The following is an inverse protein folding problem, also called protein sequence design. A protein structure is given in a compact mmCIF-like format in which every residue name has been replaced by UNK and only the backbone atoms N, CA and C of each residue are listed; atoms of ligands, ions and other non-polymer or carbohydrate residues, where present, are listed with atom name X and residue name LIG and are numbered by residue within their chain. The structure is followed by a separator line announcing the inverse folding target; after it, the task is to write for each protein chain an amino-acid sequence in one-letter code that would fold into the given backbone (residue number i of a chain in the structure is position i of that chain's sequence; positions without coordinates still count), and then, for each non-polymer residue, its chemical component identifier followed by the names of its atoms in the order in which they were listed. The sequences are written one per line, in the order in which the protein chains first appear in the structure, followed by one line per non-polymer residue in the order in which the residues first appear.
data_IF_761555688678
#
_entry.id   IF_761555688678
#
_cell.length_a   1.000
_cell.length_b   1.000
_cell.length_c   1.000
_cell.angle_alpha   90.00
_cell.angle_beta   90.00
_cell.angle_gamma   90.00
#
_symmetry.space_group_name_H-M   'P 1'
#
loop_
_entity.id
_entity.type
_entity.pdbx_description
1 polymer ?
#
# COMPACT_ATOMS: atom_id res chain seq x y z
N UNK A 1 -26.31 -13.82 -69.41
CA UNK A 1 -25.35 -12.94 -68.84
C UNK A 1 -25.21 -12.67 -67.49
N UNK A 2 -24.37 -12.85 -66.83
CA UNK A 2 -24.17 -12.86 -65.22
C UNK A 2 -23.92 -11.34 -65.00
N UNK A 3 -24.99 -10.94 -63.60
CA UNK A 3 -24.06 -9.92 -62.67
C UNK A 3 -25.22 -9.99 -61.80
N UNK A 4 -24.21 -11.09 -60.77
CA UNK A 4 -24.32 -10.73 -59.13
C UNK A 4 -23.79 -9.72 -58.79
N UNK A 5 -24.62 -9.35 -57.52
CA UNK A 5 -24.28 -8.13 -56.42
C UNK A 5 -25.20 -8.20 -54.97
N UNK A 6 -24.60 -9.64 -54.64
CA UNK A 6 -24.07 -9.69 -53.42
C UNK A 6 -23.97 -8.14 -52.16
N UNK A 7 -25.29 -8.73 -51.64
CA UNK A 7 -26.11 -8.09 -50.24
C UNK A 7 -24.13 -8.26 -49.43
N UNK A 8 -24.35 -6.98 -48.89
CA UNK A 8 -23.05 -6.76 -47.48
C UNK A 8 -23.50 -6.94 -46.46
N UNK A 9 -23.52 -7.30 -45.49
CA UNK A 9 -23.84 -7.28 -44.08
C UNK A 9 -22.53 -6.56 -43.75
N UNK A 10 -22.34 -5.58 -43.11
CA UNK A 10 -21.40 -5.13 -42.18
C UNK A 10 -21.70 -5.15 -40.50
N UNK A 11 -21.30 -6.86 -40.88
CA UNK A 11 -21.05 -6.85 -38.77
C UNK A 11 -19.98 -6.12 -38.13
N UNK A 12 -20.26 -4.41 -37.80
CA UNK A 12 -18.98 -4.32 -37.34
C UNK A 12 -19.05 -4.63 -35.60
N UNK A 13 -17.81 -6.52 -35.81
CA UNK A 13 -17.09 -6.21 -34.43
C UNK A 13 -16.74 -5.97 -33.22
N UNK A 14 -17.43 -6.06 -31.98
CA UNK A 14 -17.30 -5.73 -30.89
C UNK A 14 -15.59 -5.90 -30.16
N UNK A 15 -14.24 -5.58 -30.74
CA UNK A 15 -13.33 -5.58 -30.39
C UNK A 15 -13.64 -5.73 -28.87
N UNK A 16 -13.05 -7.36 -28.25
CA UNK A 16 -13.17 -7.07 -26.86
C UNK A 16 -12.01 -6.57 -25.92
N UNK A 17 -12.35 -5.76 -24.98
CA UNK A 17 -11.32 -4.89 -24.15
C UNK A 17 -10.99 -5.82 -23.24
N UNK A 18 -11.23 -7.05 -22.57
CA UNK A 18 -11.52 -8.00 -21.79
C UNK A 18 -9.69 -8.57 -21.47
N UNK A 19 -9.04 -8.28 -21.99
CA UNK A 19 -7.45 -9.12 -21.50
C UNK A 19 -6.00 -8.47 -21.04
N UNK A 20 -6.56 -7.05 -20.93
CA UNK A 20 -5.84 -5.82 -20.19
C UNK A 20 -5.69 -6.12 -18.64
N UNK A 21 -7.26 -5.78 -17.78
CA UNK A 21 -7.22 -5.66 -16.80
C UNK A 21 -7.25 -6.89 -16.21
N UNK A 22 -7.30 -8.39 -16.71
CA UNK A 22 -7.12 -9.70 -15.84
C UNK A 22 -6.04 -9.86 -15.94
N UNK A 23 -4.99 -9.11 -16.43
CA UNK A 23 -3.22 -9.90 -16.43
C UNK A 23 -2.70 -8.84 -15.16
N UNK A 24 -3.28 -7.84 -15.16
CA UNK A 24 -2.85 -6.74 -14.30
C UNK A 24 -3.23 -6.98 -12.51
N UNK A 25 -4.54 -7.12 -12.43
CA UNK A 25 -5.04 -7.86 -11.37
C UNK A 25 -4.30 -9.48 -10.77
N UNK A 26 -4.08 -9.97 -11.88
CA UNK A 26 -3.31 -11.55 -11.14
C UNK A 26 -1.75 -11.20 -11.06
N UNK A 27 -1.23 -10.05 -11.55
CA UNK A 27 0.53 -9.46 -11.39
C UNK A 27 0.39 -8.74 -9.75
N UNK A 28 -0.77 -7.92 -9.65
CA UNK A 28 -0.91 -7.36 -8.46
C UNK A 28 -0.96 -8.02 -7.48
N UNK A 29 -1.96 -9.48 -7.44
CA UNK A 29 -2.29 -10.30 -6.20
C UNK A 29 -0.80 -11.13 -6.16
N UNK A 30 0.11 -11.33 -7.00
CA UNK A 30 1.61 -12.35 -7.06
C UNK A 30 2.16 -10.96 -6.15
N UNK A 31 2.44 -9.62 -6.60
CA UNK A 31 3.27 -8.40 -6.04
C UNK A 31 3.00 -8.69 -4.33
N UNK A 32 1.55 -8.88 -4.14
CA UNK A 32 1.31 -8.93 -2.64
C UNK A 32 1.52 -9.67 -1.97
N UNK A 33 1.49 -10.90 -2.60
CA UNK A 33 1.82 -11.99 -2.01
C UNK A 33 3.47 -12.13 -1.48
N UNK A 34 4.27 -11.95 -2.54
CA UNK A 34 5.85 -11.79 -2.35
C UNK A 34 6.01 -10.47 -1.15
N UNK A 35 5.29 -9.32 -1.50
CA UNK A 35 5.62 -8.52 -0.54
C UNK A 35 4.98 -9.03 0.66
N UNK A 36 4.37 -9.72 1.06
CA UNK A 36 3.62 -10.42 1.96
C UNK A 36 5.02 -11.25 2.99
N UNK A 37 5.46 -12.06 2.13
CA UNK A 37 6.72 -12.86 2.58
C UNK A 37 7.92 -12.25 3.21
N UNK A 38 8.38 -11.31 1.96
CA UNK A 38 9.47 -10.05 2.21
C UNK A 38 8.89 -9.38 3.39
N UNK A 39 8.09 -8.86 3.42
CA UNK A 39 7.60 -8.24 4.97
C UNK A 39 7.73 -8.90 6.37
N UNK A 40 7.18 -9.71 6.24
CA UNK A 40 6.72 -10.65 7.30
C UNK A 40 7.47 -12.00 8.30
N UNK A 41 8.16 -12.65 7.03
CA UNK A 41 8.53 -14.26 7.31
C UNK A 41 10.04 -13.60 6.89
N UNK A 42 10.87 -12.93 6.70
CA UNK A 42 12.43 -12.63 6.64
C UNK A 42 12.41 -11.42 7.46
N UNK A 43 14.05 -11.86 7.49
CA UNK A 43 14.32 -10.67 8.25
C UNK A 43 16.45 -10.47 7.62
N UNK A 44 17.07 -9.56 8.00
CA UNK A 44 17.92 -8.98 7.74
C UNK A 44 18.48 -9.22 6.64
N UNK A 45 19.46 -9.81 5.70
CA UNK A 45 19.85 -9.70 4.36
C UNK A 45 18.89 -10.43 3.20
N UNK A 46 18.35 -11.49 3.68
CA UNK A 46 17.10 -12.29 2.97
C UNK A 46 15.71 -10.99 2.99
N UNK A 47 15.54 -10.39 3.91
CA UNK A 47 14.69 -9.29 3.92
C UNK A 47 14.67 -8.29 2.29
N UNK A 48 16.34 -8.08 2.49
CA UNK A 48 17.00 -6.89 2.41
C UNK A 48 17.21 -7.34 0.45
N UNK A 49 17.58 -8.46 0.29
CA UNK A 49 17.67 -9.50 -0.92
C UNK A 49 16.10 -9.22 -1.60
N UNK A 50 15.34 -9.64 -0.74
CA UNK A 50 13.39 -10.12 -1.30
C UNK A 50 13.30 -8.61 -2.33
N UNK A 51 13.28 -7.43 -0.74
CA UNK A 51 12.84 -5.82 -1.65
C UNK A 51 13.74 -5.34 -2.63
N UNK A 52 15.28 -5.93 -2.98
CA UNK A 52 15.78 -5.22 -4.03
C UNK A 52 14.83 -6.01 -5.06
N UNK A 53 14.97 -7.58 -5.05
CA UNK A 53 14.12 -8.43 -6.38
C UNK A 53 12.23 -7.64 -6.63
N UNK A 54 12.10 -7.41 -5.17
CA UNK A 54 10.44 -7.01 -5.78
C UNK A 54 9.83 -5.70 -6.08
N UNK A 55 11.56 -4.68 -5.79
CA UNK A 55 11.39 -3.42 -6.27
C UNK A 55 11.36 -3.05 -7.58
N UNK A 56 12.52 -4.20 -8.12
CA UNK A 56 12.75 -3.76 -9.46
C UNK A 56 11.26 -4.63 -10.27
N UNK A 57 10.60 -5.26 -10.06
CA UNK A 57 9.28 -6.51 -10.75
C UNK A 57 8.23 -4.85 -10.68
N UNK A 58 7.43 -4.41 -9.34
CA UNK A 58 7.16 -3.48 -9.38
C UNK A 58 7.20 -2.08 -10.32
N UNK A 59 8.73 -1.61 -10.58
CA UNK A 59 8.57 -0.94 -11.09
C UNK A 59 8.64 -1.43 -12.99
N UNK A 60 8.56 -2.48 -13.29
CA UNK A 60 8.61 -3.00 -14.41
C UNK A 60 6.70 -3.01 -14.66
N UNK A 61 6.15 -3.83 -13.60
CA UNK A 61 4.81 -3.29 -13.44
C UNK A 61 4.31 -1.76 -13.50
N UNK A 62 4.82 -0.87 -12.85
CA UNK A 62 4.58 0.39 -13.19
C UNK A 62 4.38 0.89 -14.93
N UNK A 63 5.87 0.45 -15.33
CA UNK A 63 5.48 0.34 -16.70
C UNK A 63 5.11 -0.16 -17.54
N UNK A 64 3.93 -1.35 -17.10
CA UNK A 64 3.13 -1.68 -17.94
C UNK A 64 2.39 -1.51 -18.12
N UNK A 65 1.74 -0.97 -16.92
CA UNK A 65 0.52 -0.12 -16.54
C UNK A 65 0.45 0.99 -15.49
N UNK A 66 0.98 2.07 -16.97
CA UNK A 66 1.66 3.17 -15.84
C UNK A 66 0.43 4.45 -15.87
N UNK A 67 -0.34 4.24 -16.14
CA UNK A 67 -2.06 5.29 -15.80
C UNK A 67 -2.88 4.60 -14.53
N UNK A 68 -2.33 3.27 -14.33
CA UNK A 68 -3.02 2.45 -13.32
C UNK A 68 -2.39 3.11 -11.68
N UNK A 69 -2.93 3.73 -11.21
CA UNK A 69 -2.89 3.91 -9.79
C UNK A 69 -2.66 2.72 -8.84
N UNK A 70 -2.88 1.58 -8.74
CA UNK A 70 -3.04 0.30 -8.26
C UNK A 70 -0.99 0.36 -8.53
N UNK A 71 -0.68 -0.02 -9.69
CA UNK A 71 0.62 0.26 -9.94
C UNK A 71 1.74 0.91 -9.23
N UNK A 72 1.44 2.19 -9.39
CA UNK A 72 1.87 3.09 -8.20
C UNK A 72 1.53 2.71 -6.88
N UNK A 73 0.68 2.66 -6.50
CA UNK A 73 0.55 2.11 -4.99
C UNK A 73 1.63 1.09 -4.66
N UNK A 74 1.36 -0.11 -5.46
CA UNK A 74 2.26 -1.16 -5.16
C UNK A 74 3.78 -0.57 -5.25
N UNK A 75 4.03 0.06 -6.12
CA UNK A 75 5.68 0.03 -5.69
C UNK A 75 6.12 0.68 -4.78
N UNK A 76 5.50 1.98 -4.65
CA UNK A 76 5.39 3.02 -3.44
C UNK A 76 5.48 2.38 -1.73
N UNK A 77 4.65 1.16 -2.01
CA UNK A 77 4.20 0.48 -0.55
C UNK A 77 5.65 -0.74 -0.63
N UNK A 78 6.20 -1.41 -1.74
CA UNK A 78 6.99 -1.70 -1.69
C UNK A 78 8.56 -1.12 -1.48
N UNK A 79 8.88 0.45 -1.91
CA UNK A 79 9.86 1.18 -1.42
C UNK A 79 9.72 1.93 -0.39
N UNK A 80 9.19 1.87 0.97
CA UNK A 80 8.46 2.02 1.76
C UNK A 80 9.13 0.98 2.68
N UNK A 81 8.20 -0.03 2.69
CA UNK A 81 8.87 -1.02 3.06
C UNK A 81 10.45 -1.42 3.04
N UNK A 82 10.97 -1.14 1.97
CA UNK A 82 12.35 -1.55 1.89
C UNK A 82 12.80 -0.47 2.38
N UNK A 83 12.19 0.74 2.06
CA UNK A 83 13.36 1.86 3.24
C UNK A 83 13.51 1.64 4.43
N UNK A 84 12.36 1.50 4.79
CA UNK A 84 12.24 0.95 6.69
C UNK A 84 13.11 -0.48 6.97
N UNK A 85 12.85 -1.31 6.03
CA UNK A 85 14.08 -2.75 6.27
C UNK A 85 15.43 -2.32 6.59
N UNK A 86 15.55 -1.68 5.48
CA UNK A 86 17.39 -1.31 4.95
C UNK A 86 17.92 -0.31 6.21
N UNK A 87 16.94 0.52 6.69
CA UNK A 87 16.95 1.63 7.64
C UNK A 87 18.29 2.85 7.34
N UNK A 88 18.59 3.53 8.26
CA UNK A 88 19.77 4.41 8.55
C UNK A 88 19.47 5.76 7.25
N UNK A 89 20.24 6.79 6.79
CA UNK A 89 20.47 7.87 5.98
C UNK A 89 20.56 6.98 4.35
N UNK A 90 21.05 5.91 4.30
CA UNK A 90 21.01 5.33 2.95
C UNK A 90 20.03 4.77 2.14
N UNK A 91 18.71 4.66 2.95
CA UNK A 91 17.62 4.58 2.78
C UNK A 91 16.66 5.35 2.28
N UNK A 92 16.95 6.86 2.63
CA UNK A 92 16.22 8.11 2.13
C UNK A 92 15.67 8.44 0.48
N UNK A 93 16.95 7.89 -0.21
CA UNK A 93 16.65 7.43 -1.72
C UNK A 93 15.74 6.47 -2.08
N UNK A 94 15.15 5.67 -0.89
CA UNK A 94 14.26 4.69 -1.58
C UNK A 94 12.51 4.85 -0.82
N UNK A 95 12.88 5.88 0.16
CA UNK A 95 11.29 7.02 0.61
C UNK A 95 10.87 7.59 -0.30
N UNK A 96 12.16 8.76 -0.95
CA UNK A 96 11.84 9.56 -1.33
C UNK A 96 11.32 8.93 -2.79
N UNK A 97 11.43 7.94 -3.34
CA UNK A 97 10.89 7.05 -4.92
C UNK A 97 9.75 6.80 -4.71
N UNK A 98 9.59 6.27 -3.07
CA UNK A 98 8.22 5.65 -2.47
C UNK A 98 6.92 6.80 -2.61
N UNK A 99 7.73 8.21 -1.88
CA UNK A 99 7.03 9.34 -1.77
C UNK A 99 6.85 9.62 -3.32
N UNK A 100 6.89 9.41 -4.19
CA UNK A 100 6.79 9.86 -5.55
C UNK A 100 5.62 9.64 -6.14
N UNK A 101 5.90 8.19 -6.09
CA UNK A 101 4.97 6.91 -6.53
C UNK A 101 3.56 6.84 -5.89
N UNK A 102 3.59 7.37 -4.54
CA UNK A 102 2.42 6.98 -4.17
C UNK A 102 1.40 9.32 -4.65
N UNK A 103 2.32 9.41 -4.62
CA UNK A 103 2.05 10.86 -5.10
C UNK A 103 1.45 10.64 -6.57
N UNK A 104 1.89 10.27 -7.51
CA UNK A 104 1.67 9.92 -8.60
C UNK A 104 0.06 8.83 -8.45
N UNK A 105 0.11 7.69 -7.79
CA UNK A 105 -1.06 7.28 -7.96
C UNK A 105 -2.55 7.78 -6.66
N UNK A 106 -1.72 8.93 -6.15
CA UNK A 106 -2.89 9.87 -5.46
C UNK A 106 -3.84 10.72 -6.67
N UNK A 107 -2.53 11.41 -7.76
CA UNK A 107 -2.99 11.75 -8.85
C UNK A 107 -4.11 11.25 -9.54
N UNK A 108 -3.72 9.89 -10.18
CA UNK A 108 -4.24 9.44 -10.99
C UNK A 108 -5.62 8.87 -10.39
N UNK A 109 -5.54 8.34 -9.32
CA UNK A 109 -7.05 7.31 -8.68
C UNK A 109 -6.90 7.62 -6.99
N UNK A 110 -7.10 9.02 -6.16
CA UNK A 110 -7.10 8.99 -4.67
C UNK A 110 -7.71 7.73 -3.85
N UNK A 111 -8.48 7.53 -4.58
CA UNK A 111 -10.00 6.15 -3.89
C UNK A 111 -9.12 4.78 -4.52
N UNK A 112 -8.21 4.85 -5.02
CA UNK A 112 -7.75 2.97 -5.46
C UNK A 112 -7.52 2.63 -4.44
N UNK A 113 -7.64 1.42 -3.74
CA UNK A 113 -7.28 0.54 -2.95
C UNK A 113 -7.90 1.13 -1.84
N UNK A 114 -8.90 1.70 -1.15
CA UNK A 114 -9.31 1.91 -0.01
C UNK A 114 -8.47 3.32 0.53
N UNK A 115 -7.79 4.31 0.27
CA UNK A 115 -6.88 4.69 0.51
C UNK A 115 -5.74 4.44 1.32
N UNK A 116 -5.50 3.28 0.73
CA UNK A 116 -3.91 2.62 1.00
C UNK A 116 -2.53 3.59 0.59
N UNK A 117 -2.72 4.45 -0.72
CA UNK A 117 -2.04 5.58 -1.12
C UNK A 117 -1.62 6.61 0.00
N UNK A 118 -2.87 6.82 0.55
CA UNK A 118 -2.96 8.17 1.94
C UNK A 118 -2.11 6.97 3.06
N UNK A 119 -2.23 6.05 3.58
CA UNK A 119 -1.87 5.80 4.84
C UNK A 119 -0.09 5.17 4.37
N UNK A 120 0.08 4.81 3.41
CA UNK A 120 1.53 4.72 2.99
C UNK A 120 2.18 5.92 2.92
N UNK A 121 1.63 7.26 2.27
CA UNK A 121 2.38 8.19 2.51
C UNK A 121 2.15 8.89 3.55
N UNK A 122 1.75 9.11 4.32
CA UNK A 122 1.38 9.27 6.08
C UNK A 122 2.42 8.89 6.80
N UNK A 123 2.47 7.32 6.99
CA UNK A 123 3.51 6.70 7.28
C UNK A 123 4.90 6.69 6.97
N UNK A 124 5.22 7.19 5.58
CA UNK A 124 6.56 7.96 5.27
C UNK A 124 6.91 9.28 6.09
N UNK A 125 5.36 9.87 6.08
CA UNK A 125 6.00 11.51 7.13
C UNK A 125 5.95 11.32 7.93
N UNK A 126 5.43 10.38 9.06
CA UNK A 126 5.83 10.07 10.21
C UNK A 126 7.19 9.56 10.75
N UNK A 127 7.78 8.86 9.55
CA UNK A 127 8.99 8.03 9.65
C UNK A 127 10.40 8.76 9.42
N UNK A 128 9.98 9.34 8.18
CA UNK A 128 11.49 9.94 7.96
C UNK A 128 11.83 11.21 8.50
N UNK A 129 13.06 11.31 8.43
CA UNK A 129 13.87 12.82 9.15
C UNK A 129 13.05 14.11 8.36
N UNK A 130 12.85 15.52 9.21
CA UNK A 130 12.71 16.29 8.59
C UNK A 130 13.34 16.89 7.83
N UNK A 131 12.97 18.24 7.36
CA UNK A 131 14.04 19.23 6.73
C UNK A 131 15.58 19.76 7.37
N UNK A 132 16.66 19.77 7.03
CA UNK A 132 16.93 19.91 5.83
C UNK A 132 16.94 18.39 5.07
N UNK A 133 17.32 16.90 6.38
CA UNK A 133 17.55 16.08 5.80
C UNK A 133 16.61 15.02 4.75
N UNK A 134 15.28 15.00 5.43
CA UNK A 134 14.21 14.17 4.25
C UNK A 134 12.90 15.26 4.36
N UNK A 135 11.66 14.62 4.34
CA UNK A 135 10.60 15.38 4.26
C UNK A 135 9.73 14.87 5.43
N UNK A 136 9.99 14.81 6.72
CA UNK A 136 9.29 14.18 7.55
C UNK A 136 8.29 15.26 7.55
N UNK A 137 6.84 15.06 8.23
CA UNK A 137 6.31 16.22 9.06
C UNK A 137 5.04 15.25 9.30
N UNK A 138 4.80 15.55 10.91
CA UNK A 138 3.87 14.87 11.82
C UNK A 138 2.71 15.55 11.21
N UNK A 139 2.12 16.58 11.05
CA UNK A 139 1.37 17.40 10.42
C UNK A 139 0.77 16.51 9.00
N UNK A 140 1.71 16.22 7.97
CA UNK A 140 1.25 16.02 6.93
C UNK A 140 0.71 14.36 6.88
N UNK A 141 1.38 13.84 8.12
CA UNK A 141 0.58 12.24 8.41
C UNK A 141 -0.08 12.16 8.87
N UNK A 142 -0.65 13.20 9.87
CA UNK A 142 -2.05 13.25 10.47
C UNK A 142 -3.00 13.64 9.54
N UNK A 143 -2.63 14.72 8.52
CA UNK A 143 -3.95 14.77 7.32
C UNK A 143 -3.54 13.56 6.40
N UNK A 144 -3.00 13.03 5.82
CA UNK A 144 -3.12 11.77 5.51
C UNK A 144 -3.54 10.54 5.85
N UNK A 145 -3.22 10.61 7.00
CA UNK A 145 -4.40 9.42 7.84
C UNK A 145 -5.61 9.80 7.78
N UNK A 146 -6.26 10.76 7.99
CA UNK A 146 -7.40 11.36 7.83
C UNK A 146 -8.10 10.65 6.93
N UNK A 147 -7.26 11.14 5.96
CA UNK A 147 -7.87 10.89 4.54
C UNK A 147 -7.91 9.04 3.69
N UNK A 148 -6.76 8.68 4.39
CA UNK A 148 -7.48 6.96 4.90
C UNK A 148 -8.39 7.06 5.07
N UNK A 149 -8.71 6.98 6.42
CA UNK A 149 -9.85 6.51 7.16
C UNK A 149 -11.41 7.00 6.43
N UNK A 150 -11.24 8.08 6.18
CA UNK A 150 -12.47 8.82 5.47
C UNK A 150 -13.24 7.57 4.44
N UNK A 151 -11.79 6.84 3.28
CA UNK A 151 -12.12 6.20 2.41
C UNK A 151 -12.37 4.48 2.95
N UNK A 152 -11.59 4.71 4.31
CA UNK A 152 -11.69 3.11 4.50
C UNK A 152 -11.78 3.23 5.99
N UNK A 153 -13.11 3.30 6.80
CA UNK A 153 -13.18 3.40 8.29
C UNK A 153 -13.15 2.12 8.91
N UNK A 154 -13.10 0.82 8.43
CA UNK A 154 -13.00 -0.31 8.96
C UNK A 154 -12.19 -0.97 8.71
N UNK A 155 -11.22 -0.54 7.84
CA UNK A 155 -9.79 -1.32 7.31
C UNK A 155 -8.83 -1.74 8.30
N UNK A 156 -8.28 -2.91 8.00
CA UNK A 156 -7.58 -3.54 9.44
C UNK A 156 -5.89 -2.24 8.80
N UNK A 157 -5.36 -2.05 7.88
CA UNK A 157 -4.42 -1.65 7.47
C UNK A 157 -4.09 0.06 8.15
N UNK A 158 -5.09 0.84 7.23
CA UNK A 158 -5.62 2.14 7.61
C UNK A 158 -5.71 2.76 9.07
N UNK A 159 -6.11 1.70 9.73
CA UNK A 159 -6.62 1.82 11.30
C UNK A 159 -5.36 1.18 12.36
N UNK A 160 -4.86 0.35 11.83
CA UNK A 160 -3.24 -0.07 12.63
C UNK A 160 -2.68 0.95 11.86
N UNK A 161 -2.20 1.50 11.33
CA UNK A 161 -1.22 2.20 10.84
C UNK A 161 -1.32 3.65 11.18
N UNK A 162 -2.48 4.13 11.35
CA UNK A 162 -2.67 5.57 11.98
C UNK A 162 -2.49 4.64 13.80
N UNK A 163 -2.94 3.52 14.58
CA UNK A 163 -2.85 3.51 15.65
C UNK A 163 -1.33 3.53 16.25
N UNK A 164 -0.35 3.08 15.29
CA UNK A 164 0.81 2.70 15.11
C UNK A 164 1.96 4.74 15.35
N UNK A 165 1.11 5.37 14.10
CA UNK A 165 1.52 6.52 14.50
C UNK A 165 0.79 7.46 16.03
N UNK A 166 -0.24 7.39 16.17
CA UNK A 166 -0.74 7.94 17.30
C UNK A 166 -0.18 7.19 18.80
N UNK A 167 0.17 6.03 18.39
CA UNK A 167 1.05 5.19 19.93
C UNK A 167 2.44 5.98 19.83
N UNK A 168 3.09 6.81 18.60
CA UNK A 168 4.21 7.36 18.60
C UNK A 168 4.22 8.63 19.33
N UNK A 169 2.68 9.49 19.23
CA UNK A 169 2.80 10.94 19.38
C UNK A 169 1.90 10.66 20.70
N UNK A 170 2.11 9.44 21.40
CA UNK A 170 1.73 9.26 22.86
C UNK A 170 -0.07 9.27 22.85
N UNK A 171 -0.80 9.85 21.97
CA UNK A 171 -2.29 9.26 22.25
C UNK A 171 -2.75 8.07 22.29
N UNK A 172 -2.55 7.15 23.25
CA UNK A 172 -2.73 6.06 23.87
C UNK A 172 -4.32 5.80 24.32
N UNK A 173 -5.28 6.50 24.28
CA UNK A 173 -6.54 6.43 24.14
C UNK A 173 -6.56 6.43 22.94
N UNK A 174 -6.68 6.85 22.19
CA UNK A 174 -7.07 6.71 20.25
C UNK A 174 -6.37 6.18 19.84
N UNK A 175 -5.43 5.66 20.00
CA UNK A 175 -4.42 4.32 19.33
C UNK A 175 -5.27 2.82 19.74
N UNK A 176 -5.53 3.19 20.98
CA UNK A 176 -6.71 1.74 21.37
C UNK A 176 -7.60 1.91 20.71
N UNK A 177 -8.34 2.81 20.50
CA UNK A 177 -9.72 2.84 19.60
C UNK A 177 -9.75 2.45 18.09
N UNK A 178 -8.68 2.81 17.73
CA UNK A 178 -8.31 2.33 16.14
C UNK A 178 -7.84 0.35 15.88
N UNK A 179 -6.86 0.24 16.97
CA UNK A 179 -6.58 -0.91 17.49
C UNK A 179 -7.09 -1.68 17.11
N UNK A 180 -8.95 -1.66 18.06
CA UNK A 180 -9.92 -2.55 18.48
C UNK A 180 -10.73 -2.19 16.99
N UNK A 181 -10.59 -1.38 15.99
CA UNK A 181 -11.36 -1.07 15.15
C UNK A 181 -10.83 -2.27 13.94
N UNK A 182 -9.27 -2.16 13.90
CA UNK A 182 -8.27 -2.81 13.03
C UNK A 182 -8.76 -4.46 13.71
N UNK A 183 -8.76 -4.18 14.94
CA UNK A 183 -8.84 -6.09 15.66
C UNK A 183 -10.25 -6.40 14.84
N UNK A 184 -11.64 -6.00 14.77
CA UNK A 184 -12.83 -6.13 14.00
C UNK A 184 -12.85 -6.24 12.45
N UNK A 185 -12.04 -6.06 12.13
CA UNK A 185 -11.94 -5.94 10.38
C UNK A 185 -11.90 -7.71 9.79
N UNK A 186 -12.57 -7.28 9.22
CA UNK A 186 -13.26 -8.84 8.42
C UNK A 186 -11.61 -9.14 7.15
N UNK A 187 -11.69 -10.10 7.20
CA UNK A 187 -10.67 -10.72 6.85
C UNK A 187 -10.65 -11.08 5.29
N UNK A 188 -9.90 -10.75 4.35
CA UNK A 188 -9.59 -10.67 2.64
C UNK A 188 -9.37 -11.97 2.31
N UNK A 189 -10.26 -12.30 1.12
CA UNK A 189 -10.60 -13.31 0.66
C UNK A 189 -8.67 -13.99 -0.24
N UNK A 190 -8.14 -12.54 -0.43
CA UNK A 190 -6.62 -13.15 -1.18
C UNK A 190 -5.64 -12.09 -0.67
N UNK A 191 -6.01 -12.09 1.09
CA UNK A 191 -4.55 -11.26 1.52
C UNK A 191 -4.36 -12.08 3.27
N UNK A 192 -5.52 -13.30 3.17
CA UNK A 192 -5.06 -13.72 4.91
C UNK A 192 -4.13 -13.93 4.96
N UNK A 193 -3.07 -14.42 4.48
CA UNK A 193 -1.61 -14.61 4.89
C UNK A 193 -1.42 -13.12 5.58
N UNK A 194 -1.49 -12.02 4.80
CA UNK A 194 -1.06 -10.44 5.44
C UNK A 194 -1.83 -10.28 6.83
N UNK A 195 -3.23 -10.81 6.85
CA UNK A 195 -4.35 -10.09 7.68
C UNK A 195 -3.40 -10.91 8.85
N UNK A 196 -3.75 -12.37 9.02
CA UNK A 196 -2.85 -12.65 10.18
C UNK A 196 -1.55 -11.84 10.64
N UNK A 197 -0.51 -12.23 9.76
CA UNK A 197 0.56 -11.08 10.37
C UNK A 197 0.20 -9.16 11.21
N UNK A 198 -1.04 -9.05 10.62
CA UNK A 198 -1.37 -7.76 11.09
C UNK A 198 -2.30 -7.82 11.97
N UNK A 199 -3.13 -8.71 12.25
CA UNK A 199 -4.16 -9.13 13.77
C UNK A 199 -2.79 -9.75 14.51
N UNK A 200 -1.37 -10.00 14.67
CA UNK A 200 -0.53 -10.12 15.55
C UNK A 200 -0.04 -9.15 15.98
N UNK A 201 0.44 -8.26 14.93
CA UNK A 201 0.62 -6.84 15.13
C UNK A 201 0.04 -6.05 15.78
N UNK A 202 -1.17 -6.26 15.62
CA UNK A 202 -2.42 -5.05 16.49
C UNK A 202 -2.22 -6.20 17.45
N UNK A 203 -2.43 -6.95 17.94
CA UNK A 203 -2.44 -7.52 19.30
C UNK A 203 -0.93 -7.06 19.95
N UNK A 204 -0.19 -7.26 19.43
CA UNK A 204 1.04 -6.70 20.16
C UNK A 204 1.00 -5.20 20.38
N UNK A 205 0.52 -4.71 19.84
CA UNK A 205 0.57 -2.85 19.84
C UNK A 205 -0.12 -2.23 21.00
N UNK A 206 -1.05 -3.50 21.23
CA UNK A 206 -2.68 -3.02 21.58
C UNK A 206 -2.11 -3.60 23.17
N UNK A 207 -1.27 -4.48 23.77
CA UNK A 207 -1.08 -5.07 24.69
C UNK A 207 0.47 -3.67 24.84
N UNK A 208 1.30 -2.98 24.00
CA UNK A 208 2.37 -1.99 24.77
C UNK A 208 1.24 -0.14 25.60
N UNK A 209 -0.03 -0.02 24.16
CA UNK A 209 -0.78 0.56 24.52
C UNK A 209 -1.54 0.85 25.81
N UNK A 210 -2.25 -0.25 26.59
CA UNK A 210 -2.84 -0.96 27.74
C UNK A 210 -1.69 -0.67 28.81
N UNK A 211 -0.58 -0.94 28.80
CA UNK A 211 0.83 -0.88 29.51
C UNK A 211 1.03 0.47 29.92
N UNK A 212 0.61 1.37 28.51
CA UNK A 212 0.69 2.86 28.85
C UNK A 212 -0.37 3.38 29.37
N UNK A 213 -1.71 3.06 29.19
CA UNK A 213 -2.79 3.97 30.17
C UNK A 213 -2.98 3.06 31.72
N UNK A 214 -2.45 2.14 31.73
CA UNK A 214 -2.47 1.93 33.32
C UNK A 214 -1.07 2.15 34.16
N UNK A 215 -0.45 3.54 34.29
CA UNK A 215 0.55 3.89 34.29
C UNK A 215 0.40 5.66 34.50
#
# INVERSE_FOLDING_TARGET
MYKLTMTVYLILTCLFTGSVSANEAEQLLSIQHTWAEANYELTDDAQINAFTTLSAHTALFVKSYPDSAQTHIWHGIVLASFAGAKGGLSALGLAKDAKLSLEQAINLDGNALNGSAYASLATLYSKVPGWPIGFGSDKKAQENFKLALALNEKGIDNNYLYAEFLYGEKQYNQAKTHLLTAQAAGVRDNRQKADQYRQHAISQLLAKVNKKLER
#
